data_IF_276957408666
#
_entry.id   IF_276957408666
#
_cell.length_a   1.000
_cell.length_b   1.000
_cell.length_c   1.000
_cell.angle_alpha   90.00
_cell.angle_beta   90.00
_cell.angle_gamma   90.00
#
_symmetry.space_group_name_H-M   'P 1'
#
loop_
_entity.id
_entity.type
_entity.pdbx_description
1 polymer ?
#
# COMPACT_ATOMS: atom_id res chain seq x y z
N UNK A 1 46.93 -23.97 36.77
CA UNK A 1 46.45 -22.23 37.58
C UNK A 1 46.19 -21.74 35.96
N UNK A 2 44.86 -21.83 35.40
CA UNK A 2 43.78 -21.08 35.72
C UNK A 2 43.98 -19.55 35.45
N UNK A 3 43.52 -18.97 34.64
CA UNK A 3 42.09 -18.04 34.22
C UNK A 3 41.84 -18.12 32.97
N UNK A 4 40.69 -18.24 33.16
CA UNK A 4 39.38 -17.96 32.09
C UNK A 4 39.53 -16.32 32.08
N UNK A 5 39.30 -15.65 31.08
CA UNK A 5 38.45 -14.72 30.88
C UNK A 5 37.93 -14.59 29.65
N UNK A 6 36.13 -14.65 30.04
CA UNK A 6 35.25 -14.61 29.13
C UNK A 6 35.01 -12.79 28.84
N UNK A 7 35.49 -12.32 27.12
CA UNK A 7 34.81 -10.72 26.95
C UNK A 7 33.55 -11.29 26.02
N UNK A 8 32.57 -10.64 26.80
CA UNK A 8 31.28 -10.50 26.07
C UNK A 8 31.84 -9.35 25.26
N UNK A 9 31.56 -9.62 24.09
CA UNK A 9 31.45 -8.86 22.54
C UNK A 9 30.32 -8.16 22.49
N UNK A 10 29.57 -7.03 22.98
CA UNK A 10 28.75 -6.56 22.48
C UNK A 10 28.69 -5.77 21.31
N UNK A 11 28.02 -5.73 20.18
CA UNK A 11 27.84 -5.11 18.88
C UNK A 11 27.68 -3.55 19.27
N UNK A 12 28.06 -2.81 18.29
CA UNK A 12 27.64 -1.41 18.35
C UNK A 12 26.50 -1.02 17.74
N UNK A 13 25.35 -0.32 18.34
CA UNK A 13 24.61 0.28 17.74
C UNK A 13 24.99 1.22 16.56
N UNK A 14 24.14 1.16 15.69
CA UNK A 14 24.30 2.26 14.65
C UNK A 14 23.54 3.09 15.27
N UNK A 15 24.35 4.53 15.31
CA UNK A 15 24.31 5.94 15.55
C UNK A 15 24.19 6.84 14.36
N UNK A 16 23.40 7.19 13.84
CA UNK A 16 22.94 8.36 12.61
C UNK A 16 22.98 9.94 13.19
N UNK A 17 23.45 10.62 12.94
CA UNK A 17 22.85 11.92 12.75
C UNK A 17 23.44 12.92 13.97
N UNK A 18 24.60 13.66 13.33
CA UNK A 18 24.74 14.55 14.47
C UNK A 18 24.80 16.20 13.71
N UNK A 19 23.48 17.40 14.74
CA UNK A 19 23.61 18.32 14.09
C UNK A 19 23.70 19.26 15.54
N UNK A 20 24.22 20.12 15.65
CA UNK A 20 24.55 20.61 17.00
C UNK A 20 23.28 21.17 18.35
N UNK A 21 23.56 20.32 19.07
CA UNK A 21 22.94 21.23 20.44
C UNK A 21 22.07 21.17 21.33
N UNK A 22 21.07 19.83 20.72
CA UNK A 22 19.75 19.83 21.63
C UNK A 22 20.11 18.03 21.36
N UNK A 23 19.82 17.29 22.82
CA UNK A 23 19.96 15.83 22.32
C UNK A 23 18.16 15.47 21.98
N UNK A 24 17.85 15.38 20.70
CA UNK A 24 16.51 14.54 20.71
C UNK A 24 17.01 13.25 21.16
N UNK A 25 15.97 12.81 21.88
CA UNK A 25 15.29 11.48 22.44
C UNK A 25 15.02 10.82 21.43
N UNK A 26 16.16 10.00 20.71
CA UNK A 26 16.12 9.13 19.61
C UNK A 26 15.08 7.99 20.53
N UNK A 27 13.88 7.95 20.13
CA UNK A 27 13.05 6.92 20.46
C UNK A 27 13.30 5.35 19.80
N UNK A 28 13.52 4.79 20.83
CA UNK A 28 14.00 3.63 20.15
C UNK A 28 12.55 2.55 19.63
N UNK A 29 12.61 1.79 18.48
CA UNK A 29 11.81 1.23 17.66
C UNK A 29 10.79 0.38 18.86
N UNK A 30 11.77 -0.26 20.14
CA UNK A 30 10.73 -1.26 21.03
C UNK A 30 10.18 -0.27 21.71
N UNK A 31 10.50 0.99 22.17
CA UNK A 31 9.84 2.11 22.38
C UNK A 31 8.19 2.48 21.76
N UNK A 32 8.53 2.86 20.77
CA UNK A 32 7.52 3.33 19.33
C UNK A 32 6.15 1.88 19.33
N UNK A 33 6.52 0.73 19.94
CA UNK A 33 6.00 -0.46 19.59
C UNK A 33 5.23 -0.16 20.86
N UNK A 34 5.71 -0.06 21.67
CA UNK A 34 5.38 -0.19 23.37
C UNK A 34 3.71 0.58 23.22
N UNK A 35 4.47 1.96 22.77
CA UNK A 35 3.47 3.16 23.30
C UNK A 35 2.27 3.13 22.04
N UNK A 36 2.48 2.47 20.95
CA UNK A 36 1.82 2.34 19.74
C UNK A 36 0.62 0.79 20.24
N UNK A 37 1.19 -0.01 20.80
CA UNK A 37 0.59 -1.15 21.30
C UNK A 37 -0.48 -0.51 22.46
N UNK A 38 -0.07 0.35 23.06
CA UNK A 38 -1.09 0.78 24.22
C UNK A 38 -2.49 1.62 24.20
N UNK A 39 -1.89 2.32 22.54
CA UNK A 39 -2.73 3.34 21.75
C UNK A 39 -3.83 1.95 21.05
N UNK A 40 -3.42 0.85 20.52
CA UNK A 40 -4.20 -0.44 19.81
C UNK A 40 -5.72 -0.41 20.44
N UNK A 41 -5.58 -0.30 21.89
CA UNK A 41 -6.58 -1.15 22.56
C UNK A 41 -7.62 -0.37 22.59
N UNK A 42 -8.07 0.92 22.41
CA UNK A 42 -8.60 1.70 22.03
C UNK A 42 -9.49 2.21 20.61
N UNK A 43 -9.14 1.25 19.97
CA UNK A 43 -9.68 1.51 18.55
C UNK A 43 -11.07 0.50 18.26
N UNK A 44 -12.37 1.34 18.43
CA UNK A 44 -13.64 0.36 18.21
C UNK A 44 -13.64 0.17 16.73
N UNK A 45 -14.69 -0.86 16.70
CA UNK A 45 -15.06 -1.45 15.26
C UNK A 45 -16.03 -0.13 14.89
N UNK A 46 -16.54 0.74 15.86
CA UNK A 46 -17.84 1.87 15.58
C UNK A 46 -16.77 2.81 15.15
N UNK A 47 -15.53 3.35 15.66
CA UNK A 47 -14.87 3.87 15.51
C UNK A 47 -14.42 4.16 13.74
N UNK A 48 -14.17 2.42 13.20
CA UNK A 48 -14.11 2.13 11.65
C UNK A 48 -14.44 2.52 11.05
N UNK A 49 -15.90 2.03 11.75
CA UNK A 49 -17.41 2.64 10.79
C UNK A 49 -17.72 4.08 10.67
N UNK A 50 -17.47 4.61 11.35
CA UNK A 50 -17.50 5.82 11.42
C UNK A 50 -16.46 6.62 9.67
N UNK A 51 -15.61 6.35 9.53
CA UNK A 51 -14.57 6.93 8.99
C UNK A 51 -14.91 6.61 7.41
N UNK A 52 -16.12 5.82 6.83
CA UNK A 52 -16.50 5.29 5.55
C UNK A 52 -17.57 6.34 5.22
N UNK A 53 -17.66 6.70 3.87
CA UNK A 53 -18.94 6.98 3.44
C UNK A 53 -19.50 6.39 2.89
N UNK A 54 -20.61 6.37 3.22
CA UNK A 54 -21.51 5.45 2.60
C UNK A 54 -21.62 4.01 3.35
N UNK A 55 -21.88 2.65 2.63
CA UNK A 55 -21.60 1.29 2.55
C UNK A 55 -20.32 0.82 2.32
N UNK A 56 -19.38 0.10 3.37
CA UNK A 56 -18.20 -0.51 2.50
C UNK A 56 -18.18 -0.66 1.23
N UNK A 57 -17.51 -0.66 0.64
CA UNK A 57 -16.71 -1.49 -0.63
C UNK A 57 -15.66 -2.30 -0.61
N UNK A 58 -14.63 -2.00 0.53
CA UNK A 58 -14.05 -3.43 0.91
C UNK A 58 -14.34 -3.50 2.69
N UNK A 59 -14.18 -4.24 3.22
CA UNK A 59 -13.88 -4.78 4.32
C UNK A 59 -13.23 -5.99 4.62
N UNK A 60 -12.59 -5.89 5.80
CA UNK A 60 -11.62 -7.06 6.60
C UNK A 60 -11.86 -6.80 8.30
N UNK A 61 -12.37 -8.31 8.42
CA UNK A 61 -12.92 -8.73 9.78
C UNK A 61 -12.24 -9.60 10.51
N UNK A 62 -11.77 -9.35 11.51
CA UNK A 62 -10.86 -10.53 12.17
C UNK A 62 -9.93 -11.30 11.71
N UNK A 63 -9.02 -10.47 10.50
CA UNK A 63 -8.27 -11.19 10.40
C UNK A 63 -6.95 -12.18 10.92
N UNK A 64 -6.65 -13.00 10.51
CA UNK A 64 -5.34 -13.45 10.97
C UNK A 64 -4.56 -14.17 9.83
N UNK A 65 -3.61 -13.31 9.48
CA UNK A 65 -2.96 -13.95 7.94
C UNK A 65 -1.22 -13.54 8.37
N UNK A 66 -0.71 -14.09 7.22
CA UNK A 66 0.88 -14.22 7.57
C UNK A 66 1.62 -15.25 6.09
N UNK A 67 2.66 -15.62 6.67
CA UNK A 67 3.37 -16.27 5.63
C UNK A 67 3.92 -17.85 5.91
N UNK A 68 3.35 -18.80 5.32
CA UNK A 68 3.32 -20.46 5.81
C UNK A 68 3.01 -20.56 7.25
N UNK A 69 3.70 -20.74 8.37
CA UNK A 69 2.93 -21.03 9.24
C UNK A 69 3.08 -19.58 10.63
N UNK A 70 4.12 -18.85 10.22
CA UNK A 70 4.19 -17.24 10.59
C UNK A 70 3.07 -16.47 10.64
N UNK A 71 2.28 -16.06 11.43
CA UNK A 71 1.26 -15.23 11.46
C UNK A 71 1.79 -13.48 11.97
N UNK A 72 1.38 -12.63 10.81
CA UNK A 72 1.47 -11.32 11.22
C UNK A 72 0.68 -10.70 11.33
N UNK A 73 -0.85 -10.57 11.01
CA UNK A 73 -2.00 -9.67 11.49
C UNK A 73 -2.58 -10.63 12.19
N UNK A 74 -2.91 -10.14 13.23
CA UNK A 74 -3.61 -10.65 14.37
C UNK A 74 -4.87 -9.23 14.67
N UNK A 75 -6.39 -10.48 14.50
CA UNK A 75 -7.25 -9.30 14.91
C UNK A 75 -7.62 -8.38 13.89
N UNK A 76 -7.00 -8.36 12.86
CA UNK A 76 -6.92 -6.79 11.73
C UNK A 76 -8.18 -6.78 11.02
N UNK A 77 -8.60 -5.12 11.20
CA UNK A 77 -9.70 -4.67 11.09
C UNK A 77 -9.98 -3.72 9.90
N UNK A 78 -10.45 -4.05 8.71
CA UNK A 78 -10.41 -2.46 7.79
C UNK A 78 -11.64 -2.44 7.06
N UNK A 79 -11.89 -0.93 7.02
CA UNK A 79 -13.25 -0.72 5.99
C UNK A 79 -13.11 0.42 5.13
N UNK A 80 -13.18 0.09 4.05
CA UNK A 80 -13.39 1.38 3.02
C UNK A 80 -14.22 1.67 2.33
N UNK A 81 -14.83 2.81 1.81
CA UNK A 81 -15.85 3.06 0.88
C UNK A 81 -15.30 3.02 -0.63
N UNK A 82 -16.75 3.11 -1.41
CA UNK A 82 -16.27 3.15 -2.60
C UNK A 82 -15.67 4.41 -3.17
N UNK A 83 -14.79 4.79 -4.15
CA UNK A 83 -13.85 6.18 -4.71
C UNK A 83 -13.44 6.82 -3.14
N UNK A 84 -13.42 5.74 -1.93
CA UNK A 84 -12.19 6.71 -1.19
C UNK A 84 -10.76 6.21 -1.27
N UNK A 85 -10.07 6.69 -0.65
CA UNK A 85 -8.54 6.50 -0.34
C UNK A 85 -8.23 6.12 0.76
N UNK A 86 -7.70 5.01 1.53
CA UNK A 86 -6.97 4.58 2.79
C UNK A 86 -5.77 4.68 2.56
N UNK A 87 -4.71 5.07 3.50
CA UNK A 87 -3.48 5.25 3.75
C UNK A 87 -3.06 4.01 4.58
N UNK A 88 -1.43 3.46 4.76
CA UNK A 88 -1.66 2.54 5.71
C UNK A 88 0.09 3.05 6.11
N UNK A 89 0.31 3.74 7.39
CA UNK A 89 1.31 3.69 7.36
C UNK A 89 2.42 2.96 9.08
N UNK A 90 3.34 3.45 9.02
CA UNK A 90 3.74 2.82 10.72
C UNK A 90 4.91 2.08 10.45
N UNK A 91 6.16 1.30 11.16
CA UNK A 91 7.47 1.28 11.07
C UNK A 91 7.20 -0.11 10.43
N UNK A 92 8.74 -0.81 9.74
CA UNK A 92 9.08 -1.38 9.00
C UNK A 92 8.94 -2.86 9.79
N UNK A 93 8.15 -3.76 8.96
CA UNK A 93 7.66 -4.61 9.63
C UNK A 93 6.35 -4.67 10.29
N UNK A 94 5.65 -3.63 10.53
CA UNK A 94 4.53 -3.51 10.95
C UNK A 94 3.11 -4.33 10.49
N UNK A 95 3.85 -4.80 9.05
CA UNK A 95 2.54 -5.44 8.90
C UNK A 95 2.02 -4.88 7.60
N UNK A 96 2.01 -3.76 7.41
CA UNK A 96 1.46 -3.21 5.99
C UNK A 96 1.13 -3.75 4.87
N UNK A 97 2.33 -3.60 4.32
CA UNK A 97 2.37 -4.88 2.68
C UNK A 97 1.63 -6.29 3.29
N UNK A 98 1.75 -6.70 4.45
CA UNK A 98 0.77 -8.08 4.76
C UNK A 98 -0.61 -8.03 4.34
N UNK A 99 -0.96 -6.97 4.60
CA UNK A 99 -2.54 -6.36 4.59
C UNK A 99 -2.82 -6.17 3.33
N UNK A 100 -2.13 -5.45 2.23
CA UNK A 100 -2.13 -5.82 0.87
C UNK A 100 -2.03 -7.10 -0.15
N UNK A 101 -1.21 -8.17 1.09
CA UNK A 101 -1.07 -9.49 0.07
C UNK A 101 -2.07 -10.26 0.58
N UNK A 102 -3.00 -9.67 1.73
CA UNK A 102 -3.98 -10.50 2.07
C UNK A 102 -4.88 -10.14 0.96
N UNK A 103 -5.18 -9.04 1.07
CA UNK A 103 -6.25 -8.29 0.43
C UNK A 103 -5.95 -9.40 -1.25
N UNK A 104 -5.04 -9.67 -1.73
CA UNK A 104 -4.50 -9.93 -3.54
C UNK A 104 -4.93 -11.37 -3.22
N UNK A 105 -3.93 -12.11 -2.23
CA UNK A 105 -4.21 -13.43 -2.06
C UNK A 105 -2.80 -13.77 -1.91
N UNK A 106 -1.96 -13.16 -1.69
CA UNK A 106 -0.57 -14.05 -1.57
C UNK A 106 -0.20 -14.37 -0.13
N UNK A 107 -1.08 -14.34 1.36
CA UNK A 107 -1.06 -14.99 2.01
C UNK A 107 -1.48 -15.80 2.21
N UNK A 108 -1.17 -16.41 3.51
CA UNK A 108 -1.99 -17.54 4.54
C UNK A 108 -3.04 -16.75 4.81
N UNK A 109 -4.41 -17.25 4.89
CA UNK A 109 -5.16 -16.49 5.94
C UNK A 109 -5.65 -17.54 6.68
N UNK A 110 -5.42 -17.63 7.74
CA UNK A 110 -5.66 -18.74 9.38
C UNK A 110 -7.23 -18.33 9.44
N UNK A 111 -7.29 -17.26 9.80
CA UNK A 111 -9.06 -16.86 10.12
C UNK A 111 -9.57 -15.35 9.56
N UNK A 112 -10.60 -15.63 10.02
CA UNK A 112 -11.49 -14.22 9.49
C UNK A 112 -11.82 -13.81 7.82
N UNK A 113 -12.17 -12.65 7.84
CA UNK A 113 -13.02 -12.63 6.33
C UNK A 113 -12.31 -11.59 5.72
N UNK A 114 -12.49 -11.51 4.49
CA UNK A 114 -12.14 -10.15 3.36
C UNK A 114 -13.73 -10.92 2.87
N UNK A 115 -14.18 -9.18 2.28
CA UNK A 115 -15.23 -8.90 1.52
C UNK A 115 -15.27 -7.79 0.79
N UNK A 116 -15.72 -7.67 -0.54
CA UNK A 116 -16.00 -6.80 -1.23
C UNK A 116 -17.10 -6.52 -1.99
N UNK A 117 -17.64 -5.45 -2.57
CA UNK A 117 -18.83 -5.46 -3.25
C UNK A 117 -18.48 -5.59 -4.86
N UNK A 118 -19.25 -6.80 -5.18
CA UNK A 118 -19.30 -6.92 -6.75
C UNK A 118 -20.23 -6.86 -7.72
N UNK A 119 -20.51 -6.27 -8.22
CA UNK A 119 -22.52 -5.91 -9.24
C UNK A 119 -23.27 -5.84 -7.63
N UNK A 120 -22.97 -4.63 -6.94
CA UNK A 120 -23.44 -4.20 -5.98
C UNK A 120 -24.13 -4.99 -4.65
N UNK A 121 -23.84 -6.58 -5.12
CA UNK A 121 -23.99 -7.59 -3.81
C UNK A 121 -22.31 -7.30 -3.12
N UNK A 122 -22.38 -7.66 -1.95
CA UNK A 122 -21.56 -8.17 -0.93
C UNK A 122 -20.63 -9.15 -1.00
N UNK A 123 -19.54 -10.16 -1.46
CA UNK A 123 -18.85 -11.10 -1.57
C UNK A 123 -18.02 -11.32 -0.79
N UNK A 124 -17.95 -12.27 -0.23
CA UNK A 124 -16.66 -13.47 0.05
C UNK A 124 -15.67 -13.46 -0.73
N UNK A 125 -13.83 -12.75 -0.55
CA UNK A 125 -13.30 -13.01 -1.87
C UNK A 125 -12.23 -13.71 -0.85
N UNK A 126 -11.91 -13.85 0.52
CA UNK A 126 -11.16 -14.67 1.19
C UNK A 126 -10.09 -15.89 0.81
N UNK A 127 -11.24 -16.30 -0.16
CA UNK A 127 -10.65 -17.80 -0.53
C UNK A 127 -10.47 -18.05 -2.17
N UNK A 128 -10.49 -16.54 -2.67
CA UNK A 128 -10.47 -16.69 -4.13
C UNK A 128 -9.25 -16.24 -4.63
N UNK A 129 -8.34 -16.89 -5.91
CA UNK A 129 -7.49 -16.55 -6.65
C UNK A 129 -7.21 -15.56 -6.73
N UNK A 130 -5.58 -14.74 -6.47
CA UNK A 130 -5.28 -13.62 -7.14
C UNK A 130 -5.89 -13.02 -8.70
N UNK A 131 -5.95 -14.27 -9.45
CA UNK A 131 -6.88 -14.00 -11.03
C UNK A 131 -7.82 -13.64 -10.74
N UNK A 132 -8.60 -14.62 -9.64
CA UNK A 132 -10.27 -14.07 -9.87
C UNK A 132 -10.69 -12.77 -9.06
N UNK A 133 -9.28 -12.18 -8.41
CA UNK A 133 -9.69 -10.96 -7.68
C UNK A 133 -9.51 -9.74 -8.62
N UNK A 134 -8.49 -9.98 -9.15
CA UNK A 134 -8.63 -9.12 -10.58
C UNK A 134 -9.42 -8.84 -12.24
N UNK A 135 -9.80 -10.53 -11.91
CA UNK A 135 -10.70 -10.28 -13.10
C UNK A 135 -11.98 -10.57 -12.64
N UNK A 136 -12.58 -10.67 -11.53
CA UNK A 136 -14.21 -11.09 -11.12
C UNK A 136 -14.38 -9.49 -10.06
N UNK A 137 -13.51 -9.67 -9.10
CA UNK A 137 -13.57 -8.47 -7.92
C UNK A 137 -12.53 -7.06 -8.36
N UNK A 138 -12.54 -7.08 -9.45
CA UNK A 138 -11.60 -5.81 -10.17
C UNK A 138 -10.40 -5.35 -9.22
N UNK A 139 -10.11 -6.11 -8.71
CA UNK A 139 -8.77 -5.56 -7.48
C UNK A 139 -7.45 -5.71 -8.31
N UNK A 140 -6.91 -4.57 -8.40
CA UNK A 140 -5.76 -4.62 -9.21
C UNK A 140 -4.71 -4.31 -7.89
N UNK A 141 -3.16 -4.92 -8.77
CA UNK A 141 -1.75 -4.92 -7.38
C UNK A 141 -0.79 -3.90 -7.95
N UNK A 142 -0.83 -2.60 -7.45
CA UNK A 142 0.96 -1.96 -7.94
C UNK A 142 1.75 -2.27 -6.78
N UNK A 143 2.60 -2.95 -7.60
CA UNK A 143 4.03 -3.48 -6.86
C UNK A 143 5.01 -2.55 -6.31
N UNK A 144 5.59 -2.62 -5.56
CA UNK A 144 7.11 -1.82 -4.75
C UNK A 144 7.56 -1.55 -5.52
N UNK A 145 8.36 -2.68 -6.52
CA UNK A 145 9.25 -2.84 -7.63
C UNK A 145 9.43 -3.72 -8.74
N UNK A 146 10.08 -3.30 -9.49
CA UNK A 146 10.47 -4.21 -10.87
C UNK A 146 9.03 -5.15 -11.29
N UNK A 147 7.82 -4.23 -11.12
CA UNK A 147 7.23 -4.87 -11.83
C UNK A 147 7.05 -4.40 -13.23
N UNK A 148 7.49 -4.29 -14.04
CA UNK A 148 8.04 -4.17 -15.45
C UNK A 148 8.59 -4.61 -16.20
N UNK A 149 8.50 -5.26 -17.79
CA UNK A 149 9.29 -6.20 -18.11
C UNK A 149 10.41 -5.77 -19.05
N UNK A 150 11.53 -5.25 -18.36
CA UNK A 150 12.69 -4.43 -19.03
C UNK A 150 12.45 -4.56 -20.62
N UNK A 151 12.94 -5.63 -21.02
CA UNK A 151 13.03 -5.81 -22.47
C UNK A 151 12.24 -5.67 -23.50
N UNK A 152 10.84 -5.99 -22.93
CA UNK A 152 9.58 -6.00 -23.46
C UNK A 152 9.58 -3.87 -23.47
N UNK A 153 9.01 -3.53 -25.03
CA UNK A 153 8.26 -2.31 -25.24
C UNK A 153 7.44 -2.22 -24.40
N UNK A 154 7.33 -0.37 -24.35
CA UNK A 154 5.95 0.01 -23.62
C UNK A 154 5.08 -0.38 -23.62
N UNK A 155 4.21 -1.00 -24.83
CA UNK A 155 2.91 -1.22 -25.79
C UNK A 155 2.93 -3.08 -25.10
N UNK A 156 4.18 -3.77 -24.78
CA UNK A 156 4.23 -4.96 -25.00
C UNK A 156 3.56 -5.24 -23.50
N UNK A 157 4.39 -4.05 -22.44
CA UNK A 157 4.11 -4.16 -21.03
C UNK A 157 2.85 -3.92 -20.58
N UNK A 158 2.08 -3.34 -21.08
CA UNK A 158 0.70 -2.78 -20.87
C UNK A 158 -0.27 -3.82 -21.65
N UNK A 159 0.02 -4.65 -22.93
CA UNK A 159 -0.85 -5.67 -23.30
C UNK A 159 -0.76 -7.20 -22.32
N UNK A 160 0.30 -7.04 -21.87
CA UNK A 160 0.56 -7.88 -20.53
C UNK A 160 -0.24 -7.41 -19.58
N UNK A 161 -0.51 -6.69 -19.28
CA UNK A 161 -1.53 -5.87 -18.32
C UNK A 161 -2.93 -6.65 -18.51
N UNK A 162 -3.23 -6.58 -20.03
CA UNK A 162 -4.34 -7.10 -20.39
C UNK A 162 -4.62 -8.42 -20.45
N UNK A 163 -3.76 -9.62 -19.63
CA UNK A 163 -3.42 -10.93 -20.10
C UNK A 163 -5.09 -11.11 -20.07
N UNK A 164 -5.51 -11.30 -18.74
CA UNK A 164 -6.88 -11.52 -18.56
C UNK A 164 -8.29 -11.10 -19.05
N UNK A 165 -7.63 -10.23 -20.02
CA UNK A 165 -9.23 -9.98 -20.96
C UNK A 165 -9.43 -10.86 -21.81
N UNK A 166 -10.61 -11.24 -21.92
CA UNK A 166 -11.32 -12.30 -22.58
C UNK A 166 -10.56 -12.38 -24.00
N UNK A 167 -10.10 -11.31 -24.78
CA UNK A 167 -9.53 -11.53 -26.36
C UNK A 167 -8.22 -10.23 -26.16
N UNK A 168 -7.58 -10.75 -27.04
CA UNK A 168 -6.40 -9.53 -27.85
C UNK A 168 -6.81 -8.31 -27.72
N UNK A 169 -8.10 -8.03 -28.50
CA UNK A 169 -8.18 -7.18 -28.85
C UNK A 169 -9.24 -6.51 -27.72
N UNK A 170 -9.58 -6.65 -26.85
CA UNK A 170 -10.36 -5.95 -25.90
C UNK A 170 -8.88 -5.57 -25.04
N UNK A 171 -7.79 -6.18 -24.89
CA UNK A 171 -6.33 -6.00 -24.00
C UNK A 171 -6.08 -4.52 -24.78
N UNK A 172 -5.98 -4.96 -26.39
CA UNK A 172 -5.56 -3.39 -27.31
C UNK A 172 -6.12 -2.41 -27.02
N UNK A 173 -7.80 -2.44 -27.16
CA UNK A 173 -8.43 -1.29 -26.68
C UNK A 173 -8.10 -0.72 -25.59
N UNK A 174 -7.82 -1.72 -24.30
CA UNK A 174 -7.67 -1.04 -23.41
C UNK A 174 -6.34 -0.05 -23.41
N UNK A 175 -5.28 -0.99 -24.12
CA UNK A 175 -4.01 -0.55 -23.74
C UNK A 175 -4.19 1.22 -24.58
N UNK A 176 -4.81 1.08 -25.84
CA UNK A 176 -5.11 2.54 -26.71
C UNK A 176 -5.50 3.48 -25.62
N UNK A 177 -6.35 3.09 -24.74
CA UNK A 177 -7.04 4.03 -24.03
C UNK A 177 -5.73 4.47 -22.80
N UNK A 178 -4.91 3.72 -22.63
CA UNK A 178 -3.95 4.29 -21.52
C UNK A 178 -2.81 5.22 -22.35
N UNK A 179 -2.72 5.07 -23.54
CA UNK A 179 -2.15 6.16 -24.33
C UNK A 179 -3.28 7.12 -24.73
N UNK A 180 -4.01 7.24 -24.67
CA UNK A 180 -5.10 8.17 -24.96
C UNK A 180 -4.79 9.32 -23.77
N UNK A 181 -4.83 8.77 -22.37
CA UNK A 181 -4.49 9.53 -21.20
C UNK A 181 -3.19 9.73 -21.00
N UNK A 182 -2.24 9.31 -21.47
CA UNK A 182 -0.76 9.30 -20.91
C UNK A 182 0.42 9.38 -22.28
N UNK A 183 -0.25 11.23 -22.82
CA UNK A 183 1.11 10.52 -24.00
C UNK A 183 2.25 10.24 -23.52
N UNK A 184 3.24 10.54 -22.46
CA UNK A 184 4.09 10.38 -22.31
C UNK A 184 4.15 8.69 -22.62
N UNK A 185 3.64 7.92 -22.49
CA UNK A 185 3.81 6.42 -22.60
C UNK A 185 3.38 6.23 -24.09
N UNK A 186 2.56 7.05 -24.92
CA UNK A 186 2.50 7.00 -26.69
C UNK A 186 3.77 7.64 -27.18
N UNK A 187 4.27 8.58 -26.28
CA UNK A 187 5.77 9.13 -27.16
C UNK A 187 6.99 8.04 -26.99
N UNK A 188 6.71 6.73 -25.98
CA UNK A 188 7.50 5.73 -26.04
C UNK A 188 7.16 4.56 -26.43
N UNK A 189 5.78 4.46 -27.04
CA UNK A 189 4.92 2.87 -27.15
C UNK A 189 5.88 1.88 -27.48
N UNK A 190 6.85 2.28 -28.56
CA UNK A 190 8.04 1.18 -29.49
C UNK A 190 9.19 1.47 -28.62
N UNK A 191 9.82 1.79 -27.44
CA UNK A 191 10.67 1.70 -26.98
C UNK A 191 10.62 0.27 -25.57
N UNK A 192 11.64 -0.26 -25.37
CA UNK A 192 12.16 -1.39 -24.33
C UNK A 192 11.99 -0.11 -22.99
N UNK A 193 11.09 -0.65 -22.31
CA UNK A 193 10.46 -0.28 -20.81
C UNK A 193 12.24 -0.19 -19.84
N UNK A 194 13.27 -0.39 -20.28
CA UNK A 194 14.67 -0.26 -19.91
C UNK A 194 15.02 0.91 -19.80
N UNK A 195 14.86 1.80 -21.31
CA UNK A 195 15.31 3.26 -21.38
C UNK A 195 14.18 4.14 -20.58
N UNK A 196 13.41 3.39 -20.17
CA UNK A 196 12.59 4.82 -19.26
C UNK A 196 13.18 5.58 -18.47
N UNK A 197 13.18 6.61 -18.27
CA UNK A 197 12.97 7.19 -16.73
C UNK A 197 12.43 6.45 -15.00
N UNK A 198 12.86 7.05 -14.04
CA UNK A 198 12.34 6.02 -12.84
C UNK A 198 11.11 6.80 -12.84
N UNK A 199 10.45 8.12 -13.20
CA UNK A 199 9.12 8.26 -12.60
C UNK A 199 8.54 7.61 -14.38
N UNK A 200 8.99 7.71 -15.64
CA UNK A 200 8.28 7.04 -16.93
C UNK A 200 8.03 5.34 -16.54
N UNK A 201 9.16 5.13 -15.99
CA UNK A 201 8.79 3.53 -15.82
C UNK A 201 7.49 3.25 -14.62
N UNK A 202 7.49 4.23 -13.41
CA UNK A 202 6.02 3.94 -12.21
C UNK A 202 5.33 4.59 -12.72
N UNK A 203 4.94 5.38 -14.18
CA UNK A 203 3.84 5.61 -14.93
C UNK A 203 3.35 4.34 -16.10
N UNK A 204 4.47 3.63 -16.19
CA UNK A 204 4.03 2.48 -16.91
C UNK A 204 3.33 1.11 -15.73
N UNK A 205 3.86 1.00 -14.74
CA UNK A 205 3.55 0.39 -13.59
C UNK A 205 2.04 0.36 -13.24
N UNK A 206 1.36 1.92 -13.25
CA UNK A 206 0.35 1.84 -12.69
C UNK A 206 -0.29 1.80 -13.92
N UNK A 207 -0.03 2.28 -14.91
CA UNK A 207 -1.27 2.31 -16.63
C UNK A 207 -1.24 0.78 -16.70
N UNK A 208 0.01 -0.39 -16.18
CA UNK A 208 -0.19 -1.70 -16.72
C UNK A 208 -1.14 -2.42 -15.49
N UNK A 209 -1.72 -1.79 -14.62
CA UNK A 209 -2.27 -2.12 -13.61
C UNK A 209 -3.61 -1.47 -13.53
N UNK A 210 -3.84 -0.64 -14.46
CA UNK A 210 -5.28 0.23 -15.27
C UNK A 210 -5.83 -0.40 -16.10
N UNK A 211 -4.96 -1.50 -17.17
CA UNK A 211 -5.31 -2.03 -18.43
C UNK A 211 -6.82 -3.18 -18.07
N UNK A 212 -6.76 -3.84 -16.57
CA UNK A 212 -7.65 -4.53 -16.37
C UNK A 212 -8.81 -3.84 -15.98
N UNK A 213 -9.02 -1.80 -16.16
CA UNK A 213 -9.86 -1.29 -15.25
C UNK A 213 -10.70 -1.58 -14.44
N UNK A 214 -9.26 -1.87 -13.30
CA UNK A 214 -10.20 -2.48 -11.82
C UNK A 214 -10.94 -1.09 -10.96
N UNK A 215 -11.83 -1.33 -9.95
CA UNK A 215 -12.56 -0.66 -9.26
C UNK A 215 -12.07 -0.39 -7.98
N UNK A 216 -10.80 -1.48 -7.17
CA UNK A 216 -10.13 -1.16 -6.25
C UNK A 216 -7.98 -1.24 -6.41
N UNK A 217 -7.29 -0.40 -6.16
CA UNK A 217 -6.13 -0.43 -6.53
C UNK A 217 -5.40 -0.92 -5.08
N UNK A 218 -4.70 -1.30 -5.00
CA UNK A 218 -3.79 -1.49 -3.99
C UNK A 218 -2.59 -1.34 -4.88
N UNK A 219 -2.01 -0.16 -3.86
CA UNK A 219 -0.43 0.23 -3.72
C UNK A 219 0.48 0.44 -2.93
N UNK A 220 1.72 -0.52 -3.33
CA UNK A 220 2.73 -0.83 -2.20
C UNK A 220 3.85 0.12 -2.32
N UNK A 221 3.93 1.17 -1.91
CA UNK A 221 4.89 2.27 -1.19
C UNK A 221 5.16 2.76 -2.47
N UNK A 222 4.39 3.44 -3.19
CA UNK A 222 4.36 4.37 -4.84
C UNK A 222 5.53 4.82 -4.61
N UNK A 223 6.19 5.67 -3.47
CA UNK A 223 7.27 6.74 -3.69
C UNK A 223 8.21 6.49 -3.58
N UNK A 224 8.96 5.05 -3.15
CA UNK A 224 10.19 4.79 -2.85
C UNK A 224 11.31 4.91 -4.11
N UNK A 225 12.17 4.55 -3.69
CA UNK A 225 13.55 5.35 -5.12
C UNK A 225 13.15 5.99 -5.79
N UNK A 226 12.26 7.29 -5.69
CA UNK A 226 12.24 8.32 -6.49
C UNK A 226 12.57 9.60 -6.71
N UNK A 227 12.81 10.10 -7.11
CA UNK A 227 13.39 12.04 -7.21
C UNK A 227 11.98 12.37 -6.55
N UNK A 228 12.43 13.74 -6.31
CA UNK A 228 10.92 13.88 -5.53
C UNK A 228 9.96 14.53 -6.57
N UNK A 229 10.46 15.34 -7.85
CA UNK A 229 9.66 15.65 -8.37
C UNK A 229 8.58 14.62 -9.29
N UNK A 230 9.01 13.49 -9.16
CA UNK A 230 8.36 11.86 -9.43
C UNK A 230 7.27 11.61 -8.59
N UNK A 231 7.26 12.10 -7.04
CA UNK A 231 6.81 11.28 -6.27
C UNK A 231 5.42 12.61 -6.01
N UNK A 232 5.55 13.59 -6.51
CA UNK A 232 4.55 14.65 -6.49
C UNK A 232 3.50 14.02 -8.21
N UNK A 233 4.49 13.70 -9.00
CA UNK A 233 3.96 13.17 -10.26
C UNK A 233 3.04 11.94 -9.93
N UNK A 234 3.04 10.52 -9.29
CA UNK A 234 2.50 9.16 -9.01
C UNK A 234 1.47 10.22 -8.00
N UNK A 235 1.46 10.97 -6.92
CA UNK A 235 0.22 11.09 -6.29
C UNK A 235 -0.40 11.68 -6.60
N UNK A 236 -0.39 12.76 -7.59
CA UNK A 236 -1.31 13.60 -8.95
C UNK A 236 -2.05 12.15 -9.71
N UNK A 237 -1.27 11.67 -10.49
CA UNK A 237 -1.62 10.24 -10.88
C UNK A 237 -3.04 9.50 -9.94
N UNK A 238 -2.80 9.02 -8.57
CA UNK A 238 -3.48 8.71 -8.01
C UNK A 238 -4.77 9.35 -7.73
N UNK A 239 -4.05 10.83 -7.34
CA UNK A 239 -5.39 11.91 -6.87
C UNK A 239 -6.40 11.62 -8.44
N UNK A 240 -6.05 12.38 -9.59
CA UNK A 240 -6.87 11.77 -10.48
C UNK A 240 -7.47 10.55 -11.02
N UNK A 241 -7.34 9.62 -10.55
CA UNK A 241 -7.27 7.89 -10.42
C UNK A 241 -8.68 8.01 -9.20
N UNK A 242 -8.61 8.49 -8.43
CA UNK A 242 -9.79 8.43 -7.34
C UNK A 242 -10.28 9.08 -7.37
N UNK A 243 -10.27 10.94 -7.61
CA UNK A 243 -11.34 11.77 -7.43
C UNK A 243 -12.02 12.12 -9.06
N UNK A 244 -11.46 11.78 -9.78
CA UNK A 244 -11.99 11.92 -11.05
C UNK A 244 -12.44 10.29 -12.17
N UNK A 245 -12.11 9.23 -11.24
CA UNK A 245 -12.52 8.31 -12.21
C UNK A 245 -13.31 7.23 -10.97
N UNK A 246 -13.57 7.77 -10.03
CA UNK A 246 -13.76 7.14 -8.51
C UNK A 246 -13.37 5.71 -8.50
N UNK A 247 -11.81 5.78 -8.56
CA UNK A 247 -11.33 4.23 -7.71
C UNK A 247 -11.32 4.23 -5.99
N UNK A 248 -11.29 3.41 -6.06
CA UNK A 248 -10.91 3.33 -4.02
C UNK A 248 -9.31 2.61 -4.09
N UNK A 249 -8.65 3.40 -3.37
CA UNK A 249 -7.25 3.02 -3.41
C UNK A 249 -7.06 2.59 -1.92
N UNK A 250 -6.16 1.58 -1.59
CA UNK A 250 -5.82 1.10 -0.64
C UNK A 250 -4.80 0.90 -0.46
N UNK A 251 -3.38 2.06 -0.04
CA UNK A 251 -2.26 2.18 0.03
C UNK A 251 -0.99 2.13 1.08
N UNK A 252 -0.57 1.41 1.10
CA UNK A 252 1.25 1.84 2.14
C UNK A 252 1.95 2.44 1.55
N UNK A 253 2.79 3.31 2.69
CA UNK A 253 3.03 4.68 2.37
C UNK A 253 4.25 4.75 3.43
N UNK A 254 5.90 4.11 3.19
CA UNK A 254 6.93 4.94 4.39
C UNK A 254 7.16 6.47 4.42
N UNK A 255 6.59 7.25 3.47
CA UNK A 255 6.52 8.70 3.70
C UNK A 255 5.17 8.95 4.02
N UNK A 256 5.11 9.06 5.44
CA UNK A 256 3.40 8.75 6.75
C UNK A 256 3.29 10.21 5.73
N UNK A 257 3.83 11.00 6.17
CA UNK A 257 3.48 12.57 5.77
C UNK A 257 2.60 12.45 4.19
N UNK A 258 2.93 12.35 3.24
CA UNK A 258 2.78 12.31 2.04
C UNK A 258 1.64 11.61 2.13
N UNK A 259 1.53 10.14 2.41
CA UNK A 259 0.35 9.25 2.17
C UNK A 259 -0.75 9.65 3.01
N UNK A 260 -0.55 9.91 4.20
CA UNK A 260 -1.67 10.92 5.00
C UNK A 260 -2.30 12.22 4.20
N UNK A 261 -1.78 13.19 3.68
CA UNK A 261 -1.65 14.31 2.75
C UNK A 261 -2.56 13.73 1.80
N UNK A 262 -2.74 12.31 1.36
CA UNK A 262 -3.59 12.01 0.10
C UNK A 262 -5.01 11.45 0.41
N UNK A 263 -4.93 10.68 1.73
CA UNK A 263 -5.70 9.95 1.82
C UNK A 263 -6.83 10.63 2.68
N UNK A 264 -8.35 9.91 2.60
CA UNK A 264 -9.48 10.28 3.56
C UNK A 264 -9.09 9.55 4.52
N UNK A 265 -8.61 8.26 4.66
CA UNK A 265 -8.47 7.48 5.76
C UNK A 265 -7.09 6.57 5.93
N UNK A 266 -6.60 7.47 7.14
CA UNK A 266 -5.72 7.06 7.30
C UNK A 266 -5.14 5.59 8.74
N UNK A 267 -4.80 4.80 8.55
CA UNK A 267 -4.39 4.06 9.28
C UNK A 267 -3.00 3.23 10.03
N UNK A 268 -2.70 3.62 11.31
CA UNK A 268 -1.09 3.53 11.97
C UNK A 268 -1.54 1.79 12.57
N UNK A 269 -0.56 1.28 11.79
CA UNK A 269 0.09 -0.36 11.85
C UNK A 269 1.59 -0.27 12.80
N UNK A 270 1.23 -1.12 14.17
CA UNK A 270 2.12 -1.67 14.75
C UNK A 270 2.62 -3.12 14.77
N UNK A 271 3.05 -3.97 15.05
CA UNK A 271 3.32 -5.64 15.08
C UNK A 271 2.36 -5.89 14.69
N UNK A 272 1.69 -5.58 13.22
CA UNK A 272 0.43 -6.65 13.15
C UNK A 272 -0.85 -6.35 13.69
N UNK A 273 -0.86 -5.28 13.99
CA UNK A 273 -2.04 -4.49 14.58
C UNK A 273 -2.34 -3.28 14.41
N UNK A 274 -3.56 -2.85 14.40
CA UNK A 274 -4.46 -1.98 14.59
C UNK A 274 -4.03 -0.33 15.29
N UNK A 275 -2.94 0.42 15.29
CA UNK A 275 -2.76 0.99 16.69
C UNK A 275 -4.01 2.75 16.51
N UNK A 276 -4.17 3.42 15.61
CA UNK A 276 -5.36 4.36 15.22
C UNK A 276 -5.14 4.32 13.49
N UNK A 277 -7.23 4.83 13.69
CA UNK A 277 -7.72 4.73 12.97
C UNK A 277 -7.85 6.26 12.84
N UNK A 278 -7.97 7.20 11.60
CA UNK A 278 -8.47 8.64 11.68
C UNK A 278 -8.89 9.11 10.51
N UNK A 279 -9.35 10.54 9.68
CA UNK A 279 -8.85 11.08 8.49
C UNK A 279 -7.42 11.19 8.50
N UNK A 280 -7.17 11.39 7.78
CA UNK A 280 -5.78 11.70 7.17
C UNK A 280 -4.68 13.12 7.86
N UNK A 281 -6.33 13.75 7.83
CA UNK A 281 -5.86 15.43 7.89
C UNK A 281 -6.09 15.30 9.89
N UNK A 282 -6.87 14.35 10.64
CA UNK A 282 -7.01 13.94 11.89
C UNK A 282 -5.41 13.46 12.50
N UNK A 283 -5.14 12.32 11.55
CA UNK A 283 -4.05 11.84 11.63
C UNK A 283 -2.26 12.53 11.73
N UNK A 284 -2.34 13.77 10.50
CA UNK A 284 -1.23 14.56 10.33
C UNK A 284 -1.18 15.69 11.52
N UNK A 285 -2.25 16.04 12.12
CA UNK A 285 -2.26 17.07 13.34
C UNK A 285 -2.23 15.99 14.18
N UNK A 286 -2.18 14.94 14.56
CA UNK A 286 -2.01 14.16 15.88
C UNK A 286 -0.46 14.38 16.69
N UNK A 287 -0.07 14.76 17.85
CA UNK A 287 1.14 14.90 17.83
C UNK A 287 1.90 14.39 18.12
N UNK A 288 0.87 12.71 18.02
CA UNK A 288 1.85 11.32 18.91
C UNK A 288 2.05 10.78 17.42
N UNK A 289 1.27 11.32 16.53
CA UNK A 289 1.88 10.70 15.05
C UNK A 289 2.89 11.41 14.48
N UNK A 290 2.71 12.22 14.74
CA UNK A 290 3.98 13.75 14.43
C UNK A 290 5.44 13.14 14.93
N UNK A 291 5.16 12.97 16.37
CA UNK A 291 6.33 12.47 16.98
C UNK A 291 6.89 10.97 16.58
N UNK A 292 6.28 10.22 16.37
CA UNK A 292 6.39 8.75 16.17
C UNK A 292 6.72 8.54 14.59
N UNK A 293 6.46 8.78 13.51
CA UNK A 293 6.12 8.46 12.58
C UNK A 293 6.27 9.49 11.27
N UNK A 294 6.48 10.94 11.81
CA UNK A 294 6.44 12.25 10.68
C UNK A 294 7.94 12.43 10.85
N UNK A 295 8.53 12.39 11.75
CA UNK A 295 10.09 12.48 12.04
C UNK A 295 9.97 13.68 12.96
N UNK A 296 9.03 14.06 13.62
CA UNK A 296 8.80 15.31 15.08
C UNK A 296 9.02 16.56 14.98
#
# INVERSE_FOLDING_TARGET
>A
MTKDISANKTKPESSFGYHDGEVETVISVDDVNRQAQELAETISKEKIASLIQGEPFLKIEGLHAGYGKMEILHDFNLQVGKGQSLCMIGPNGAGKSTVLHSIFGFTNIFSGEIKTRISDSERTITKMSSNQKLEVAGISYILQDNSVFPDMTVEENLMMGGYLKQNTDAAKESTERIFEKYDRLKARRNKPAKVLSGGERRLLEISRALVMEPNILLVDEPSIGLEPRFIDMVFEILDDLQRNEGKTIIMVEQNAKKGLEFCDIGYVLVSGNLAMADSGDNLLANPEVGRLFLGG
#
